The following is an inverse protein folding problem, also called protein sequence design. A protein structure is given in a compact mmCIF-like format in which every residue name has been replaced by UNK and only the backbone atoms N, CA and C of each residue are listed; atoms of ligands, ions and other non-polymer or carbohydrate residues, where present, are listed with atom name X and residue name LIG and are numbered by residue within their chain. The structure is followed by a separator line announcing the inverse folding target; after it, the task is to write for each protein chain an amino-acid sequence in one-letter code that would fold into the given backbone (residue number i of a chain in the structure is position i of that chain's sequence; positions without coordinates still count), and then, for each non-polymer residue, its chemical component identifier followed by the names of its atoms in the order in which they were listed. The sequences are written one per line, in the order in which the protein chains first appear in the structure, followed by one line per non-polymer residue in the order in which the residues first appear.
data_IF_656068177608
#
_entry.id   IF_656068177608
#
_cell.length_a   1.000
_cell.length_b   1.000
_cell.length_c   1.000
_cell.angle_alpha   90.00
_cell.angle_beta   90.00
_cell.angle_gamma   90.00
#
_symmetry.space_group_name_H-M   'P 1'
#
loop_
_entity.id
_entity.type
_entity.pdbx_description
1 polymer ?
#
# COMPACT_ATOMS: atom_id res chain seq x y z
N UNK A 1 -21.03 13.89 -3.31
CA UNK A 1 -20.20 13.18 -2.66
C UNK A 1 -20.15 11.56 -2.77
N UNK A 2 -21.11 10.77 -2.04
CA UNK A 2 -20.79 9.48 -1.67
C UNK A 2 -21.26 8.93 -3.06
N UNK A 3 -21.73 9.44 -4.13
CA UNK A 3 -21.55 8.71 -5.64
C UNK A 3 -20.49 8.50 -6.20
N UNK A 4 -19.10 9.67 -5.54
CA UNK A 4 -17.98 9.48 -6.68
C UNK A 4 -17.15 8.42 -5.40
N UNK A 5 -17.47 8.40 -4.33
CA UNK A 5 -16.95 6.91 -3.42
C UNK A 5 -17.02 5.99 -3.77
N UNK A 6 -18.51 5.65 -4.44
CA UNK A 6 -19.07 4.57 -4.52
C UNK A 6 -18.34 3.99 -6.08
N UNK A 7 -18.03 4.69 -7.33
CA UNK A 7 -17.46 4.91 -8.48
C UNK A 7 -16.21 4.78 -8.04
N UNK A 8 -15.92 5.17 -6.86
CA UNK A 8 -14.01 4.63 -6.66
C UNK A 8 -13.69 3.38 -6.29
N UNK A 9 -14.52 3.44 -5.33
CA UNK A 9 -14.44 1.96 -4.65
C UNK A 9 -14.95 0.68 -5.83
N UNK A 10 -15.81 0.74 -6.82
CA UNK A 10 -15.90 -0.24 -7.63
C UNK A 10 -15.16 -0.01 -9.19
N UNK A 11 -14.38 0.53 -8.71
CA UNK A 11 -12.81 0.77 -9.85
C UNK A 11 -12.03 -0.04 -9.72
N UNK A 12 -11.93 0.25 -7.67
CA UNK A 12 -11.05 -0.45 -7.30
C UNK A 12 -10.63 -2.10 -7.00
N UNK A 13 -12.35 -2.54 -6.76
CA UNK A 13 -13.15 -3.76 -7.07
C UNK A 13 -13.17 -4.50 -8.13
N UNK A 14 -12.89 -3.55 -9.44
CA UNK A 14 -12.79 -3.93 -10.91
C UNK A 14 -11.75 -4.36 -11.38
N UNK A 15 -10.69 -3.47 -10.79
CA UNK A 15 -9.28 -3.39 -11.50
C UNK A 15 -9.10 -5.03 -11.07
N UNK A 16 -8.69 -5.85 -12.11
CA UNK A 16 -7.65 -6.94 -12.97
C UNK A 16 -6.68 -6.64 -12.03
N UNK A 17 -6.11 -7.39 -10.78
CA UNK A 17 -5.03 -7.74 -9.92
C UNK A 17 -4.19 -8.97 -10.66
N UNK A 18 -3.68 -8.51 -11.88
CA UNK A 18 -2.39 -10.16 -12.09
C UNK A 18 -1.36 -10.21 -11.50
N UNK A 19 -1.18 -9.34 -10.12
CA UNK A 19 0.12 -9.74 -9.54
C UNK A 19 -0.74 -10.07 -8.13
N UNK A 20 -2.01 -10.08 -8.34
CA UNK A 20 -2.74 -10.83 -6.68
C UNK A 20 -2.63 -12.72 -7.66
N UNK A 21 -2.50 -12.90 -8.76
CA UNK A 21 -2.35 -14.08 -8.92
C UNK A 21 -1.40 -14.98 -8.07
N UNK A 22 -2.11 -15.38 -7.09
CA UNK A 22 -1.33 -16.41 -6.17
C UNK A 22 -1.00 -17.38 -6.95
N UNK A 23 0.50 -18.07 -7.56
CA UNK A 23 0.12 -19.02 -8.01
C UNK A 23 -0.14 -20.04 -7.50
N UNK A 24 -1.69 -20.73 -7.94
CA UNK A 24 -2.32 -21.97 -7.40
C UNK A 24 -1.56 -22.96 -7.31
N UNK A 25 -0.89 -22.79 -6.21
CA UNK A 25 0.40 -24.13 -5.87
C UNK A 25 -0.90 -25.31 -6.01
N UNK A 26 -0.63 -25.90 -6.72
CA UNK A 26 -1.47 -27.17 -7.69
C UNK A 26 -1.53 -27.99 -6.45
N UNK A 27 -2.86 -28.59 -5.92
CA UNK A 27 -2.88 -29.39 -4.71
C UNK A 27 -2.80 -31.48 -5.52
N UNK A 28 -0.78 -30.90 -6.08
CA UNK A 28 -0.37 -32.41 -6.36
C UNK A 28 0.84 -32.52 -5.16
N UNK A 29 0.33 -33.50 -4.89
CA UNK A 29 1.81 -34.65 -4.37
C UNK A 29 3.01 -33.53 -4.00
N UNK A 30 3.42 -33.37 -2.77
CA UNK A 30 4.84 -32.83 -2.76
C UNK A 30 5.93 -34.00 -2.66
N UNK A 31 6.40 -34.10 -3.55
CA UNK A 31 7.85 -34.70 -3.25
C UNK A 31 9.23 -33.71 -2.84
N UNK A 32 9.70 -34.13 -1.72
CA UNK A 32 10.68 -33.53 -1.62
C UNK A 32 12.24 -33.83 -2.13
N UNK A 33 12.75 -32.84 -2.95
CA UNK A 33 14.46 -32.40 -3.02
C UNK A 33 14.10 -31.64 -4.32
N UNK A 34 15.48 -30.84 -3.86
CA UNK A 34 16.56 -30.78 -2.91
C UNK A 34 17.12 -29.13 -3.28
N UNK A 35 17.12 -28.33 -2.43
CA UNK A 35 18.49 -26.64 -2.26
C UNK A 35 19.07 -27.35 -0.85
N UNK A 36 19.85 -27.97 -0.38
CA UNK A 36 20.62 -28.41 0.32
C UNK A 36 21.18 -27.14 1.13
N UNK A 37 20.66 -26.31 2.24
CA UNK A 37 21.34 -25.83 3.14
C UNK A 37 20.45 -26.35 4.37
N UNK A 38 21.20 -26.90 5.03
CA UNK A 38 21.16 -27.33 6.47
C UNK A 38 20.94 -26.11 7.74
N UNK A 39 19.75 -26.55 8.49
CA UNK A 39 19.32 -25.59 9.13
C UNK A 39 18.19 -24.54 9.39
N UNK A 40 17.67 -24.88 10.29
CA UNK A 40 16.13 -23.81 11.02
C UNK A 40 15.00 -23.72 10.04
N UNK A 41 13.95 -23.64 11.12
CA UNK A 41 12.32 -23.14 10.49
C UNK A 41 12.20 -21.75 9.70
N UNK A 42 12.43 -22.20 8.62
CA UNK A 42 11.96 -20.71 7.50
C UNK A 42 10.98 -20.27 7.65
N UNK A 43 10.88 -19.17 8.23
CA UNK A 43 9.27 -18.35 9.07
C UNK A 43 9.75 -17.46 7.38
N UNK A 44 8.61 -17.89 6.77
CA UNK A 44 8.58 -17.16 5.32
C UNK A 44 8.17 -15.79 6.18
N UNK A 45 9.24 -14.87 5.88
CA UNK A 45 9.28 -13.74 5.96
C UNK A 45 7.87 -12.99 4.91
N UNK A 46 7.00 -13.02 5.48
CA UNK A 46 5.52 -11.93 4.78
C UNK A 46 5.24 -10.92 5.77
N UNK A 47 5.34 -9.99 4.99
CA UNK A 47 5.05 -8.81 5.50
C UNK A 47 4.20 -7.84 4.66
N UNK A 48 2.98 -7.04 5.59
CA UNK A 48 2.26 -6.42 5.02
C UNK A 48 2.53 -5.16 4.21
N UNK A 49 2.23 -4.48 3.77
CA UNK A 49 2.82 -2.73 3.38
C UNK A 49 1.80 -2.21 2.68
N UNK A 50 1.33 -0.40 3.29
CA UNK A 50 0.45 -0.02 2.69
C UNK A 50 0.72 1.52 2.84
N UNK A 51 -0.07 2.03 1.95
CA UNK A 51 0.81 3.62 1.34
C UNK A 51 -0.50 4.56 1.12
N UNK A 52 -0.22 5.69 1.93
CA UNK A 52 -1.16 6.63 1.86
C UNK A 52 -0.80 8.02 0.68
N UNK A 53 -1.38 8.39 -0.13
CA UNK A 53 -1.24 9.27 -0.90
C UNK A 53 -1.86 10.57 -0.95
N UNK A 54 -1.65 12.00 -1.06
CA UNK A 54 -2.13 12.92 -0.91
C UNK A 54 -2.06 13.12 -2.65
N UNK A 55 -2.91 13.87 -3.05
CA UNK A 55 -2.64 14.74 -4.20
C UNK A 55 -1.98 16.16 -4.58
N UNK A 56 -1.43 16.41 -5.22
CA UNK A 56 -0.46 17.34 -5.57
C UNK A 56 -0.64 18.17 -7.17
N UNK A 57 -2.16 17.71 -7.73
CA UNK A 57 -2.99 17.89 -8.88
C UNK A 57 -3.54 17.31 -9.27
N UNK A 58 -4.47 17.21 -10.67
CA UNK A 58 -5.53 16.23 -10.96
C UNK A 58 -5.29 15.85 -11.99
N UNK A 59 -4.20 15.43 -12.77
CA UNK A 59 -3.58 14.49 -13.81
C UNK A 59 -3.72 12.71 -13.17
N UNK A 60 -3.66 12.09 -14.07
CA UNK A 60 -3.81 10.88 -13.82
C UNK A 60 -3.07 10.11 -15.55
N UNK A 61 -3.06 9.11 -15.36
CA UNK A 61 -2.42 8.21 -16.63
C UNK A 61 -0.88 8.94 -17.10
N UNK A 62 -1.38 8.88 -18.72
CA UNK A 62 -0.22 8.70 -19.29
C UNK A 62 0.58 10.89 -19.67
N UNK A 63 0.23 11.32 -18.74
CA UNK A 63 0.80 12.42 -17.90
C UNK A 63 1.03 12.56 -16.91
N UNK A 64 1.50 13.82 -16.30
CA UNK A 64 2.06 13.41 -14.69
C UNK A 64 1.71 13.01 -13.64
N UNK A 65 1.60 11.90 -12.91
CA UNK A 65 1.07 11.31 -11.46
C UNK A 65 1.26 12.16 -10.60
N UNK A 66 0.01 12.97 -10.59
CA UNK A 66 -0.06 13.69 -9.01
C UNK A 66 -0.40 13.22 -8.02
N UNK A 67 -0.19 12.19 -7.57
CA UNK A 67 -0.10 11.53 -6.42
C UNK A 67 1.25 11.28 -5.88
N UNK A 68 1.74 11.69 -4.17
CA UNK A 68 2.51 11.56 -3.71
C UNK A 68 2.20 10.49 -2.55
N UNK A 69 2.96 9.62 -1.90
CA UNK A 69 3.12 8.95 -0.88
C UNK A 69 3.39 10.09 0.43
N UNK A 70 2.59 9.83 1.32
CA UNK A 70 2.63 10.57 2.50
C UNK A 70 2.89 9.54 3.85
N UNK A 71 2.03 8.67 3.79
CA UNK A 71 2.09 7.66 4.64
C UNK A 71 2.43 6.17 4.21
N UNK A 72 3.36 5.00 4.99
CA UNK A 72 3.49 4.17 4.94
C UNK A 72 3.71 3.48 5.77
N UNK A 73 3.20 2.35 6.00
CA UNK A 73 3.36 1.36 7.10
C UNK A 73 3.95 0.17 6.66
N UNK A 74 4.30 -0.64 7.44
CA UNK A 74 5.01 -2.16 7.22
C UNK A 74 4.33 -2.70 8.55
N UNK A 75 3.93 -4.04 8.13
CA UNK A 75 3.43 -5.07 9.15
C UNK A 75 4.41 -6.29 9.17
N UNK A 76 4.52 -6.82 9.72
CA UNK A 76 5.03 -8.34 9.98
C UNK A 76 3.94 -9.15 10.11
N UNK A 77 4.13 -10.90 9.54
CA UNK A 77 2.84 -11.54 9.68
C UNK A 77 2.33 -11.91 10.60
N UNK A 78 3.21 -11.30 12.04
CA UNK A 78 2.03 -11.41 13.16
C UNK A 78 1.28 -10.06 13.48
N UNK A 79 0.95 -9.56 12.43
CA UNK A 79 0.49 -8.02 12.63
C UNK A 79 1.21 -6.98 13.43
N UNK A 80 2.42 -7.13 13.66
CA UNK A 80 3.21 -6.06 14.72
C UNK A 80 3.65 -4.73 13.54
N UNK A 81 3.50 -3.32 14.22
CA UNK A 81 3.86 -2.42 13.26
C UNK A 81 5.41 -2.60 12.92
N UNK A 82 5.91 -2.36 12.35
CA UNK A 82 7.61 -2.09 12.14
C UNK A 82 7.94 -0.94 11.86
N UNK A 83 6.88 -0.16 10.83
CA UNK A 83 6.86 1.07 10.35
C UNK A 83 5.72 1.47 10.42
N UNK A 84 5.77 3.09 10.97
CA UNK A 84 4.64 3.80 10.51
C UNK A 84 4.97 5.57 10.32
N UNK A 85 5.20 5.42 9.33
CA UNK A 85 6.07 6.72 8.96
C UNK A 85 5.07 7.75 8.44
N UNK A 86 5.46 8.96 8.54
CA UNK A 86 4.61 10.00 7.50
C UNK A 86 5.87 10.97 7.16
N UNK A 87 5.60 11.07 6.01
CA UNK A 87 6.93 11.77 4.94
C UNK A 87 6.09 13.28 4.74
N UNK A 88 6.86 14.32 5.73
CA UNK A 88 6.03 15.81 5.67
C UNK A 88 6.13 16.11 3.94
N UNK A 89 5.23 17.01 4.21
CA UNK A 89 4.72 17.58 2.83
C UNK A 89 4.37 19.20 2.90
N UNK A 90 5.02 19.91 2.14
CA UNK A 90 4.96 21.64 1.98
C UNK A 90 3.34 21.11 1.58
N UNK A 91 2.40 22.29 2.56
CA UNK A 91 0.93 22.20 2.08
C UNK A 91 0.89 23.11 1.31
N UNK A 92 1.72 24.00 0.17
CA UNK A 92 1.77 24.63 -0.68
C UNK A 92 1.29 24.26 -1.73
N UNK A 93 1.82 22.53 -1.91
CA UNK A 93 2.55 21.66 -2.95
C UNK A 93 1.17 20.81 -2.98
N UNK A 94 0.10 20.86 -1.48
CA UNK A 94 -1.06 19.94 -1.86
C UNK A 94 -2.24 20.85 -2.52
N UNK A 95 -2.88 20.17 -3.45
CA UNK A 95 -4.49 20.23 -3.99
C UNK A 95 -5.42 19.59 -3.01
N UNK A 96 -5.34 18.20 -2.51
CA UNK A 96 -5.89 17.50 -1.64
C UNK A 96 -5.56 16.36 -1.32
N UNK A 97 -6.37 16.48 0.85
CA UNK A 97 -5.50 15.25 1.03
C UNK A 97 -6.71 14.11 1.30
N UNK A 98 -7.45 14.19 0.80
CA UNK A 98 -8.46 13.01 0.56
C UNK A 98 -8.39 12.32 1.31
N UNK A 99 -8.85 13.10 2.84
CA UNK A 99 -8.95 12.48 3.87
C UNK A 99 -10.36 11.39 4.19
N UNK A 100 -11.25 11.49 3.29
CA UNK A 100 -12.19 10.79 3.04
C UNK A 100 -11.79 8.82 2.71
N UNK A 101 -10.57 9.06 1.85
CA UNK A 101 -10.01 7.86 1.42
C UNK A 101 -9.21 7.19 1.92
N UNK A 102 -8.37 8.53 2.65
CA UNK A 102 -6.66 8.21 3.09
C UNK A 102 -6.62 8.34 4.60
N UNK A 103 -7.45 9.20 5.55
CA UNK A 103 -8.16 9.39 6.51
C UNK A 103 -6.99 10.60 7.11
N UNK A 104 -6.03 10.98 6.16
CA UNK A 104 -4.71 12.21 6.34
C UNK A 104 -5.54 13.38 6.32
N UNK A 105 -5.16 14.34 7.21
CA UNK A 105 -5.35 15.41 7.36
C UNK A 105 -4.10 16.24 6.97
N UNK A 106 -4.51 18.08 7.07
CA UNK A 106 -3.44 18.99 7.10
C UNK A 106 -2.10 18.94 8.15
N UNK A 107 -2.93 18.51 8.97
CA UNK A 107 -1.61 18.38 10.34
C UNK A 107 -1.19 17.01 10.33
N UNK A 108 -1.27 15.75 9.81
CA UNK A 108 -0.60 14.46 9.87
C UNK A 108 0.26 14.81 9.02
N UNK A 109 0.07 15.75 8.02
CA UNK A 109 1.24 15.49 6.86
C UNK A 109 1.95 16.88 6.79
N UNK A 110 2.03 17.60 7.38
CA UNK A 110 2.84 18.61 8.17
C UNK A 110 3.85 18.88 9.60
N UNK A 111 3.25 17.78 10.48
CA UNK A 111 4.04 17.64 11.72
C UNK A 111 5.72 16.71 10.83
N UNK A 112 6.74 17.66 11.12
CA UNK A 112 8.20 17.36 11.59
C UNK A 112 7.65 15.56 12.27
N UNK A 113 8.41 13.74 11.71
CA UNK A 113 8.26 13.17 12.69
C UNK A 113 9.81 13.48 12.85
N UNK A 114 9.25 13.43 14.32
CA UNK A 114 10.37 12.90 15.13
C UNK A 114 11.80 12.37 14.78
#
# INVERSE_FOLDING_TARGET
KAEAILRAKVAQDNEARPWCQQQVVDQGTMDHNTIAGEGDDENQLLYGMDVECVATGYGHGLGPNHRRPVRVALVDSQGTTLLDQVIAQDPSNVKSYLTPLTGLTRADCTANSP
#
